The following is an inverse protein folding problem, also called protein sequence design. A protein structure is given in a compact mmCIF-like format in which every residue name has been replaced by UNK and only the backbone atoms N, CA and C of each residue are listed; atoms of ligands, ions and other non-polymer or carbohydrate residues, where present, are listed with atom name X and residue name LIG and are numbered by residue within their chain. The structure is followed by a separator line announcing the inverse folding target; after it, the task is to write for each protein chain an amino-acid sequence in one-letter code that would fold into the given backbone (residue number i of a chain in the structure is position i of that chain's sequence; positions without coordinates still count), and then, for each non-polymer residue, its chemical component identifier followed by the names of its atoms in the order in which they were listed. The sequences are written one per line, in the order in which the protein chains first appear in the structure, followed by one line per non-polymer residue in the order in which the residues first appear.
data_IF_038845681017
#
_entry.id   IF_038845681017
#
_cell.length_a   1.000
_cell.length_b   1.000
_cell.length_c   1.000
_cell.angle_alpha   90.00
_cell.angle_beta   90.00
_cell.angle_gamma   90.00
#
_symmetry.space_group_name_H-M   'P 1'
#
loop_
_entity.id
_entity.type
_entity.pdbx_description
1 polymer ?
#
# COMPACT_ATOMS: atom_id res chain seq x y z
N UNK A 1 -22.82 -18.30 -3.24
CA UNK A 1 -23.80 -17.03 -4.41
C UNK A 1 -22.64 -16.06 -4.15
N UNK A 2 -22.17 -15.67 -5.65
CA UNK A 2 -21.45 -14.38 -5.63
C UNK A 2 -22.66 -13.02 -5.98
N UNK A 3 -23.03 -12.56 -5.36
CA UNK A 3 -23.85 -11.52 -5.43
C UNK A 3 -23.17 -10.60 -6.71
N UNK A 4 -23.57 -10.62 -7.80
CA UNK A 4 -23.48 -9.57 -9.02
C UNK A 4 -24.03 -8.30 -8.84
N UNK A 5 -23.30 -6.89 -8.57
CA UNK A 5 -23.95 -5.87 -8.76
C UNK A 5 -23.53 -5.36 -10.07
N UNK A 6 -24.54 -4.51 -9.91
CA UNK A 6 -25.01 -4.06 -11.83
C UNK A 6 -24.27 -2.83 -11.40
N UNK A 7 -23.22 -2.37 -12.19
CA UNK A 7 -23.07 -1.21 -13.08
C UNK A 7 -24.10 -0.88 -13.85
N UNK A 8 -24.89 0.59 -13.92
CA UNK A 8 -25.16 1.16 -15.01
C UNK A 8 -24.24 1.21 -16.28
N UNK A 9 -24.67 0.10 -17.29
CA UNK A 9 -23.70 -0.36 -17.95
C UNK A 9 -23.37 -1.60 -18.41
N UNK A 10 -23.70 -2.65 -17.61
CA UNK A 10 -23.85 -3.84 -18.48
C UNK A 10 -22.54 -4.28 -17.93
N UNK A 11 -21.47 -3.91 -17.12
CA UNK A 11 -20.39 -4.79 -17.14
C UNK A 11 -20.01 -5.80 -15.91
N UNK A 12 -20.04 -7.15 -16.21
CA UNK A 12 -19.74 -8.00 -15.32
C UNK A 12 -18.61 -7.57 -14.82
N UNK A 13 -18.11 -7.55 -13.86
CA UNK A 13 -16.74 -7.41 -12.62
C UNK A 13 -16.76 -8.55 -11.56
N UNK A 14 -15.59 -9.29 -11.90
CA UNK A 14 -15.29 -10.15 -11.12
C UNK A 14 -14.51 -9.94 -9.57
N UNK A 15 -15.03 -9.72 -8.46
CA UNK A 15 -14.17 -9.09 -7.83
C UNK A 15 -13.16 -10.30 -7.14
N UNK A 16 -12.13 -10.21 -6.90
CA UNK A 16 -11.11 -10.96 -5.78
C UNK A 16 -10.30 -10.42 -4.71
N UNK A 17 -10.37 -11.45 -4.17
CA UNK A 17 -9.80 -11.41 -2.31
C UNK A 17 -10.80 -12.33 -1.73
N UNK A 18 -10.13 -11.92 -0.54
CA UNK A 18 -10.95 -12.80 0.59
C UNK A 18 -10.51 -11.24 1.54
N UNK A 19 -11.64 -11.95 2.78
CA UNK A 19 -11.56 -11.20 4.29
C UNK A 19 -10.32 -11.17 5.06
N UNK A 20 -8.97 -10.43 5.16
CA UNK A 20 -7.94 -10.62 5.98
C UNK A 20 -8.51 -9.35 7.47
N UNK A 21 -7.09 -9.96 8.33
CA UNK A 21 -7.34 -9.61 9.44
C UNK A 21 -5.79 -8.98 9.72
N UNK A 22 -5.80 -7.72 9.42
CA UNK A 22 -4.78 -6.96 10.06
C UNK A 22 -4.16 -6.84 11.07
N UNK A 23 -2.82 -7.02 11.34
CA UNK A 23 -2.44 -6.62 13.27
C UNK A 23 -2.81 -5.40 13.35
N UNK A 24 -2.46 -4.63 14.74
CA UNK A 24 -2.56 -3.40 15.11
C UNK A 24 -1.03 -2.59 15.23
N UNK A 25 -0.22 -2.79 14.58
CA UNK A 25 0.66 -2.60 14.48
C UNK A 25 0.98 -1.67 13.11
N UNK A 26 1.79 -0.38 13.03
CA UNK A 26 2.05 0.30 12.07
C UNK A 26 3.08 -0.10 10.94
N UNK A 27 3.55 -0.85 11.08
CA UNK A 27 4.65 -1.28 9.92
C UNK A 27 3.63 -2.60 9.48
N UNK A 28 3.00 -3.90 10.17
CA UNK A 28 2.00 -4.43 9.74
C UNK A 28 0.98 -3.79 8.56
N UNK A 29 0.16 -2.63 9.19
CA UNK A 29 -0.48 -2.34 8.10
C UNK A 29 0.37 -1.72 6.94
N UNK A 30 1.16 -0.98 6.67
CA UNK A 30 2.32 -0.88 5.73
C UNK A 30 2.52 -1.74 4.69
N UNK A 31 2.73 -2.75 5.54
CA UNK A 31 3.09 -3.73 4.60
C UNK A 31 2.13 -4.53 3.92
N UNK A 32 0.47 -4.13 5.10
CA UNK A 32 -0.27 -4.73 4.12
C UNK A 32 -0.85 -4.15 3.01
N UNK A 33 -0.69 -3.03 2.93
CA UNK A 33 -0.91 -1.93 1.83
C UNK A 33 0.27 -2.47 1.13
N UNK A 34 1.84 -2.24 1.40
CA UNK A 34 2.55 -2.85 -0.22
C UNK A 34 2.07 -3.86 -0.87
N UNK A 35 1.90 -5.13 0.09
CA UNK A 35 0.83 -5.96 -0.29
C UNK A 35 -0.74 -6.01 -1.53
N UNK A 36 -0.87 -4.80 -1.52
CA UNK A 36 -2.21 -4.53 -1.98
C UNK A 36 -1.55 -3.61 -3.23
N UNK A 37 -0.69 -2.94 -3.21
CA UNK A 37 0.15 -2.65 -4.56
C UNK A 37 0.98 -3.86 -5.30
N UNK A 38 1.40 -4.76 -5.07
CA UNK A 38 1.81 -5.74 -5.59
C UNK A 38 1.11 -6.97 -6.39
N UNK A 39 -0.59 -6.68 -5.63
CA UNK A 39 -1.67 -7.66 -6.48
C UNK A 39 -2.11 -6.92 -7.34
N UNK A 40 -1.99 -5.29 -7.88
CA UNK A 40 -2.34 -4.56 -8.72
C UNK A 40 -1.32 -4.51 -9.89
N UNK A 41 0.10 -4.13 -9.37
CA UNK A 41 0.94 -4.11 -10.73
C UNK A 41 2.19 -5.00 -11.15
N UNK A 42 1.52 -6.48 -10.62
CA UNK A 42 2.53 -7.44 -10.72
C UNK A 42 3.87 -7.49 -10.44
N UNK A 43 4.27 -7.16 -9.35
CA UNK A 43 5.65 -6.58 -8.96
C UNK A 43 6.69 -7.85 -8.63
N UNK A 44 7.59 -8.34 -10.05
CA UNK A 44 7.97 -9.63 -10.25
C UNK A 44 9.70 -9.08 -9.75
N UNK A 45 9.80 -9.00 -8.31
CA UNK A 45 11.28 -8.61 -7.49
C UNK A 45 10.91 -9.33 -6.42
N UNK A 46 11.90 -10.52 -6.16
CA UNK A 46 11.68 -11.84 -5.08
C UNK A 46 12.05 -10.78 -3.75
N UNK A 47 12.59 -9.66 -3.87
CA UNK A 47 12.99 -8.85 -2.77
C UNK A 47 11.94 -8.18 -1.89
N UNK A 48 10.54 -8.46 -2.74
CA UNK A 48 9.17 -7.93 -2.37
C UNK A 48 8.76 -8.22 -1.18
N UNK A 49 8.70 -9.72 -1.16
CA UNK A 49 7.88 -10.90 -0.12
C UNK A 49 7.96 -10.98 0.93
N UNK A 50 9.65 -10.22 1.30
CA UNK A 50 9.34 -10.32 2.79
C UNK A 50 8.90 -8.88 3.11
N UNK A 51 8.41 -7.26 2.16
CA UNK A 51 8.09 -6.63 2.69
C UNK A 51 6.75 -6.47 2.69
N UNK A 52 5.60 -7.65 2.03
CA UNK A 52 4.25 -7.39 1.91
C UNK A 52 3.61 -9.18 3.19
N UNK A 53 4.20 -9.87 3.81
CA UNK A 53 4.20 -10.69 4.63
C UNK A 53 4.23 -9.77 5.92
N UNK A 54 2.76 -9.43 5.94
CA UNK A 54 2.82 -8.36 7.31
C UNK A 54 2.16 -9.01 8.39
N UNK A 55 1.84 -10.56 8.51
CA UNK A 55 1.13 -11.53 9.44
C UNK A 55 2.99 -11.83 9.90
N UNK A 56 4.08 -11.77 9.24
CA UNK A 56 5.35 -12.03 9.79
C UNK A 56 6.06 -10.54 10.40
N UNK A 57 5.41 -9.63 10.67
CA UNK A 57 5.77 -8.25 10.87
C UNK A 57 6.83 -8.31 11.76
N UNK A 58 6.59 -8.99 13.12
CA UNK A 58 7.33 -9.14 14.02
C UNK A 58 9.22 -9.56 13.85
N UNK A 59 9.05 -10.26 12.88
CA UNK A 59 10.59 -11.23 12.43
C UNK A 59 11.31 -10.09 11.96
N UNK A 60 10.69 -8.94 11.61
CA UNK A 60 12.29 -7.65 10.18
C UNK A 60 12.74 -7.11 11.93
N UNK A 61 14.02 -7.12 10.92
CA UNK A 61 14.94 -6.07 11.60
C UNK A 61 14.76 -4.72 11.52
N UNK A 62 15.16 -3.95 12.37
CA UNK A 62 15.25 -2.58 12.65
C UNK A 62 15.23 -1.77 11.28
N UNK A 63 16.70 -2.54 10.37
CA UNK A 63 17.05 -1.96 9.06
C UNK A 63 15.64 -2.23 7.80
N UNK A 64 14.83 -3.82 7.73
CA UNK A 64 13.83 -3.95 7.05
C UNK A 64 12.62 -2.91 7.26
N UNK A 65 12.15 -2.70 9.06
CA UNK A 65 11.37 -2.05 9.59
C UNK A 65 11.71 -1.05 8.50
N UNK A 66 12.50 0.00 8.53
CA UNK A 66 12.91 1.60 7.82
C UNK A 66 12.88 1.12 6.09
N UNK A 67 13.14 -0.31 6.01
CA UNK A 67 12.86 -0.43 4.65
C UNK A 67 11.50 -0.77 3.68
N UNK A 68 10.40 -1.09 4.72
CA UNK A 68 9.31 -1.08 4.13
C UNK A 68 8.37 0.37 4.29
N UNK A 69 8.87 1.30 5.55
CA UNK A 69 8.75 2.39 5.28
C UNK A 69 9.13 3.49 4.30
N UNK A 70 10.44 3.52 3.85
CA UNK A 70 10.96 3.73 2.33
C UNK A 70 9.97 3.37 1.15
N UNK A 71 9.76 1.82 0.95
CA UNK A 71 9.27 1.83 0.29
C UNK A 71 7.83 2.07 -0.24
N UNK A 72 6.76 2.06 0.91
CA UNK A 72 5.63 2.66 0.70
C UNK A 72 5.77 4.42 0.61
N UNK A 73 6.89 5.17 1.06
CA UNK A 73 7.15 6.54 0.50
C UNK A 73 7.00 6.78 -0.89
N UNK A 74 7.83 5.49 -1.57
CA UNK A 74 8.03 5.26 -2.98
C UNK A 74 7.05 5.19 -3.76
N UNK A 75 6.28 4.37 -3.02
CA UNK A 75 4.62 3.86 -3.31
C UNK A 75 4.04 4.50 -3.01
N UNK A 76 3.61 5.44 -2.90
CA UNK A 76 2.31 6.28 -2.80
C UNK A 76 1.55 5.95 -3.06
N UNK A 77 0.08 6.18 -2.51
CA UNK A 77 -1.27 6.50 -2.96
C UNK A 77 -1.32 7.33 -4.53
N UNK A 78 -0.82 8.30 -4.18
CA UNK A 78 -0.64 9.58 -4.86
C UNK A 78 -0.07 9.11 -6.38
N UNK A 79 0.49 7.88 -6.19
CA UNK A 79 1.21 7.22 -7.71
C UNK A 79 0.36 6.23 -8.26
N UNK A 80 -0.68 6.25 -7.76
CA UNK A 80 -1.67 5.09 -8.15
C UNK A 80 -3.45 5.40 -8.24
N UNK A 81 -3.36 6.30 -7.44
CA UNK A 81 -4.80 7.35 -7.70
C UNK A 81 -4.93 7.54 -9.12
N UNK A 82 -6.53 7.54 -9.40
CA UNK A 82 -7.14 7.91 -10.61
C UNK A 82 -6.47 6.46 -11.79
N UNK A 83 -5.61 5.99 -11.47
CA UNK A 83 -5.09 5.18 -12.20
C UNK A 83 -5.07 3.67 -12.56
N UNK A 84 -5.19 3.34 -11.02
CA UNK A 84 -5.06 1.66 -10.34
C UNK A 84 -5.88 1.48 -9.43
N UNK A 85 -5.64 2.34 -8.51
CA UNK A 85 -6.51 2.89 -7.14
C UNK A 85 -7.28 4.09 -7.50
N UNK A 86 -8.79 3.68 -6.88
CA UNK A 86 -9.68 4.48 -6.98
C UNK A 86 -10.54 4.45 -5.76
N UNK A 87 -10.81 5.35 -5.20
CA UNK A 87 -11.99 5.68 -3.65
C UNK A 87 -13.52 5.77 -4.51
N UNK A 88 -14.40 4.35 -3.51
CA UNK A 88 -15.43 3.99 -4.30
C UNK A 88 -16.27 3.47 -2.80
N UNK A 89 -16.70 4.03 -2.11
CA UNK A 89 -17.20 2.81 -1.06
C UNK A 89 -18.40 2.35 -1.32
N UNK A 90 -19.26 2.03 -2.35
CA UNK A 90 -20.23 1.48 -2.36
C UNK A 90 -19.79 0.20 -3.04
N UNK A 91 -18.83 0.04 -3.79
CA UNK A 91 -18.16 -0.64 -4.59
C UNK A 91 -17.65 -1.52 -3.43
N UNK A 92 -16.82 -1.38 -2.84
CA UNK A 92 -16.26 -2.17 -1.57
C UNK A 92 -16.76 -3.26 -0.95
N UNK A 93 -18.18 -3.39 -0.94
CA UNK A 93 -19.57 -4.24 -1.20
C UNK A 93 -19.58 -4.14 0.91
N UNK A 94 -20.46 -4.72 1.42
CA UNK A 94 -20.70 -4.61 2.80
C UNK A 94 -19.48 -5.70 4.00
N UNK A 95 -19.05 -4.67 4.58
CA UNK A 95 -17.90 -5.11 5.40
C UNK A 95 -16.65 -5.70 5.09
N UNK A 96 -15.86 -4.58 3.66
CA UNK A 96 -15.18 -5.02 3.37
C UNK A 96 -14.37 -3.21 3.46
N UNK A 97 -13.01 -3.00 3.48
CA UNK A 97 -12.47 -1.71 3.07
C UNK A 97 -11.24 -1.86 1.90
N UNK A 98 -11.73 -2.34 1.14
CA UNK A 98 -11.31 -2.57 -0.24
C UNK A 98 -11.57 -3.63 -0.95
N UNK A 99 -11.66 -3.37 -2.55
CA UNK A 99 -11.55 -4.90 -3.09
C UNK A 99 -11.04 -4.59 -4.44
N UNK A 100 -10.31 -5.88 -4.90
CA UNK A 100 -9.27 -5.73 -6.09
C UNK A 100 -10.87 -6.42 -7.67
N UNK A 101 -10.30 -5.71 -8.53
CA UNK A 101 -11.03 -6.04 -9.58
C UNK A 101 -10.26 -6.69 -10.71
N UNK A 102 -10.41 -7.68 -11.66
CA UNK A 102 -9.81 -7.58 -13.13
C UNK A 102 -9.85 -6.77 -14.43
N UNK A 103 -9.09 -5.87 -14.86
CA UNK A 103 -9.32 -4.90 -15.92
C UNK A 103 -9.87 -5.76 -17.00
N UNK A 104 -9.97 -6.83 -17.22
CA UNK A 104 -9.94 -7.47 -18.39
C UNK A 104 -11.85 -7.33 -18.81
N UNK A 105 -12.39 -6.72 -18.10
CA UNK A 105 -13.78 -6.30 -18.00
C UNK A 105 -14.10 -4.77 -18.07
N UNK A 106 -13.33 -3.95 -17.72
CA UNK A 106 -13.25 -2.69 -17.00
C UNK A 106 -12.98 -1.81 -18.47
N UNK A 107 -12.40 -2.73 -19.62
CA UNK A 107 -12.13 -1.82 -21.28
C UNK A 107 -13.51 -1.19 -21.53
N UNK A 108 -14.89 -1.73 -20.78
CA UNK A 108 -15.84 -0.95 -22.44
C UNK A 108 -16.29 0.55 -21.34
N UNK A 109 -15.87 1.00 -19.96
CA UNK A 109 -16.08 2.03 -19.58
C UNK A 109 -15.13 2.99 -18.71
N UNK A 110 -14.24 2.36 -18.64
CA UNK A 110 -12.84 3.27 -18.45
C UNK A 110 -11.76 3.66 -19.82
N UNK A 111 -11.71 4.60 -20.25
CA UNK A 111 -10.29 4.63 -21.09
C UNK A 111 -9.17 3.98 -20.89
N UNK A 112 -8.78 3.07 -21.82
CA UNK A 112 -7.89 1.94 -21.97
C UNK A 112 -6.70 2.76 -21.43
N UNK A 113 -6.19 2.67 -20.27
CA UNK A 113 -4.81 2.30 -19.55
C UNK A 113 -4.59 1.54 -19.49
N UNK A 114 -4.08 0.79 -21.26
CA UNK A 114 -3.01 -0.73 -20.47
C UNK A 114 -1.85 -0.93 -20.40
N UNK A 115 -1.36 0.28 -19.75
CA UNK A 115 0.07 0.56 -19.42
C UNK A 115 0.13 1.81 -18.59
N UNK A 116 0.53 1.83 -17.37
CA UNK A 116 0.69 3.16 -16.99
C UNK A 116 2.29 3.48 -15.91
N UNK A 117 2.37 4.39 -16.22
CA UNK A 117 3.68 5.21 -15.69
C UNK A 117 3.92 5.10 -13.99
N UNK A 118 4.41 3.73 -13.12
CA UNK A 118 4.33 4.24 -11.63
C UNK A 118 5.85 3.69 -11.17
N UNK A 119 6.01 4.80 -10.28
CA UNK A 119 7.81 4.68 -10.18
C UNK A 119 8.77 4.87 -11.07
N UNK A 120 8.43 5.53 -12.14
CA UNK A 120 9.77 5.91 -13.29
C UNK A 120 9.23 4.46 -14.09
N UNK A 121 8.51 3.38 -13.85
CA UNK A 121 8.72 2.44 -14.96
C UNK A 121 7.11 1.71 -15.73
N UNK A 122 7.19 1.62 -16.39
CA UNK A 122 5.81 1.26 -17.49
C UNK A 122 5.40 -0.13 -16.77
N UNK A 123 4.28 -0.55 -16.41
CA UNK A 123 3.52 -1.60 -15.86
C UNK A 123 2.26 -1.44 -16.51
N UNK A 124 2.18 -3.34 -17.07
CA UNK A 124 1.11 -3.46 -17.35
C UNK A 124 0.10 -3.60 -15.84
N UNK A 125 -1.31 -3.28 -16.49
CA UNK A 125 -2.26 -3.44 -15.44
C UNK A 125 -3.41 -4.51 -15.92
N UNK A 126 -3.69 -5.47 -14.54
CA UNK A 126 -3.63 -6.29 -14.62
C UNK A 126 -5.32 -6.06 -14.27
N UNK A 127 -4.96 -5.82 -12.90
CA UNK A 127 -6.14 -5.79 -11.68
C UNK A 127 -5.98 -3.94 -10.91
N UNK A 128 -7.42 -3.62 -10.76
CA UNK A 128 -7.73 -2.49 -9.71
C UNK A 128 -7.76 -2.74 -8.53
N UNK A 129 -8.04 -1.66 -7.76
CA UNK A 129 -8.12 -1.78 -6.48
C UNK A 129 -9.13 -0.62 -5.68
N UNK A 130 -10.47 -1.16 -5.62
CA UNK A 130 -11.44 -0.26 -5.02
C UNK A 130 -11.20 0.36 -3.45
N UNK A 131 -11.33 1.17 -3.16
CA UNK A 131 -11.10 1.47 -1.32
C UNK A 131 -12.66 2.46 -0.92
N UNK A 132 -12.04 2.13 0.02
CA UNK A 132 -13.07 3.03 1.20
C UNK A 132 -12.02 3.96 1.64
N UNK A 133 -11.94 5.36 1.90
CA UNK A 133 -11.44 6.43 2.67
C UNK A 133 -10.70 5.74 3.70
N UNK A 134 -11.45 5.40 4.49
CA UNK A 134 -11.77 4.94 6.13
C UNK A 134 -10.33 3.88 5.90
N UNK A 135 -10.52 2.76 4.75
CA UNK A 135 -9.43 1.79 4.55
C UNK A 135 -7.93 2.48 4.35
N UNK A 136 -7.78 3.50 3.55
CA UNK A 136 -6.39 4.53 3.18
C UNK A 136 -5.78 5.06 4.37
N UNK A 137 -7.27 5.51 5.16
CA UNK A 137 -6.73 6.14 6.63
C UNK A 137 -5.75 5.28 7.34
N UNK A 138 -6.68 3.73 7.70
CA UNK A 138 -6.21 3.18 8.44
C UNK A 138 -4.58 2.32 8.28
N UNK A 139 -4.51 1.77 6.88
CA UNK A 139 -3.54 1.24 6.55
C UNK A 139 -2.43 2.28 5.90
N UNK A 140 -2.27 3.16 5.35
CA UNK A 140 -1.30 4.35 5.12
C UNK A 140 -0.98 5.18 5.72
N UNK A 141 -2.26 6.02 5.82
CA UNK A 141 -1.57 7.55 6.07
C UNK A 141 -1.42 7.18 7.52
N UNK A 142 -1.91 6.97 8.72
CA UNK A 142 -2.14 7.22 9.81
C UNK A 142 -0.87 6.09 10.37
N UNK A 143 -0.49 4.88 9.15
CA UNK A 143 0.78 4.13 10.21
C UNK A 143 2.05 5.20 9.48
N UNK A 144 1.78 5.75 8.26
CA UNK A 144 3.45 6.46 7.63
C UNK A 144 3.19 7.70 8.73
N UNK A 145 2.33 8.46 9.13
CA UNK A 145 2.41 9.58 9.92
C UNK A 145 2.78 9.25 11.47
N UNK A 146 2.77 8.52 11.83
CA UNK A 146 3.16 7.74 13.08
C UNK A 146 4.93 7.07 12.81
N UNK A 147 5.06 6.73 11.49
CA UNK A 147 6.33 5.74 11.59
C UNK A 147 7.14 7.01 11.02
N UNK A 148 6.67 8.09 10.38
CA UNK A 148 7.41 9.67 10.05
C UNK A 148 8.12 10.24 11.65
N UNK A 149 7.21 10.10 12.72
CA UNK A 149 7.47 10.84 13.39
C UNK A 149 8.42 10.23 14.17
N UNK A 150 8.25 8.72 14.09
CA UNK A 150 9.07 7.83 15.00
C UNK A 150 10.89 7.79 14.57
N UNK A 151 10.50 7.90 13.55
CA UNK A 151 12.15 8.23 12.47
C UNK A 151 12.75 9.62 12.66
N UNK A 152 11.85 10.09 12.63
CA UNK A 152 12.39 11.76 12.58
C UNK A 152 13.03 11.82 14.24
N UNK A 153 12.37 11.34 15.49
CA UNK A 153 12.61 12.02 16.44
C UNK A 153 14.03 10.52 16.84
N UNK A 154 14.13 9.67 16.04
CA UNK A 154 15.44 8.60 16.08
C UNK A 154 16.91 9.23 15.83
N UNK A 155 16.48 10.01 14.50
CA UNK A 155 17.14 10.81 13.57
C UNK A 155 17.73 11.98 14.77
N UNK A 156 16.86 12.76 15.28
CA UNK A 156 17.48 14.06 16.05
C UNK A 156 17.82 13.63 17.15
N UNK A 157 17.94 12.44 17.95
CA UNK A 157 18.70 11.35 19.10
C UNK A 157 19.86 11.24 18.60
N UNK A 158 20.64 10.65 17.55
CA UNK A 158 21.48 9.82 16.65
C UNK A 158 22.50 11.00 16.70
N UNK A 159 21.59 12.46 16.06
CA UNK A 159 22.75 13.59 15.67
C UNK A 159 23.03 14.38 16.94
N UNK A 160 22.11 14.64 18.30
CA UNK A 160 22.07 15.10 19.47
C UNK A 160 23.69 14.19 19.68
N UNK A 161 23.75 12.70 19.94
CA UNK A 161 24.55 11.97 20.78
C UNK A 161 25.94 12.06 19.71
N UNK A 162 25.63 11.89 18.17
CA UNK A 162 27.43 12.31 18.06
C UNK A 162 27.54 13.88 18.27
N UNK A 163 26.82 14.68 18.22
CA UNK A 163 27.26 16.05 18.67
C UNK A 163 28.26 16.34 20.12
N UNK A 164 27.10 15.54 20.73
CA UNK A 164 27.87 15.50 22.59
C UNK A 164 29.11 14.28 22.46
N UNK A 165 29.12 13.47 21.65
CA UNK A 165 30.48 12.88 21.98
C UNK A 165 31.34 13.36 20.70
N UNK A 166 31.69 13.97 19.98
CA UNK A 166 32.25 14.79 19.15
C UNK A 166 32.87 16.37 20.13
N UNK A 167 31.77 16.55 20.96
CA UNK A 167 32.13 17.63 22.10
C UNK A 167 33.31 17.05 23.51
N UNK A 168 32.99 16.05 23.67
CA UNK A 168 33.72 15.54 24.76
C UNK A 168 35.25 15.04 24.30
N UNK A 169 34.92 14.80 22.94
CA UNK A 169 36.66 13.86 22.58
C UNK A 169 37.35 15.29 22.45
N UNK A 170 37.30 16.66 22.56
CA UNK A 170 37.99 17.73 22.31
C UNK A 170 38.17 18.51 23.23
N UNK A 171 37.86 18.11 24.31
CA UNK A 171 37.48 18.78 26.12
C UNK A 171 38.78 17.88 26.84
#
# INVERSE_FOLDING_TARGET
MARYFEFNGGVNVNRIGGRTSVPDDNIAKCMYYLNCVCTVIEYDDDDMEQYTDYENYRWLTPYQRRRVFLLCKVLSPDEFEDRVFFENDDMCGYGSGNAFYKITQVRHQLMTVSSVLIAGQRRDVKKIMIYKQSWMQKNYYEPMQYLEYEYNLQRRQQVAEQILSEACIIS
#
